data_IF_952306368931
#
_entry.id   IF_952306368931
#
_cell.length_a   1.000
_cell.length_b   1.000
_cell.length_c   1.000
_cell.angle_alpha   90.00
_cell.angle_beta   90.00
_cell.angle_gamma   90.00
#
_symmetry.space_group_name_H-M   'P 1'
#
loop_
_entity.id
_entity.type
_entity.pdbx_description
1 polymer ?
#
# COMPACT_ATOMS: atom_id res chain seq x y z
N UNK A 1 2.55 -15.47 -7.30
CA UNK A 1 3.50 -14.94 -6.47
C UNK A 1 3.99 -13.88 -5.99
N UNK A 2 4.39 -13.59 -5.14
CA UNK A 2 4.50 -11.94 -4.61
C UNK A 2 5.14 -10.95 -5.75
N UNK A 3 4.28 -9.78 -5.24
CA UNK A 3 4.30 -8.47 -5.74
C UNK A 3 5.95 -7.85 -5.60
N UNK A 4 6.49 -7.43 -6.85
CA UNK A 4 7.97 -6.81 -6.71
C UNK A 4 7.75 -5.36 -5.95
N UNK A 5 8.93 -4.87 -5.66
CA UNK A 5 8.66 -3.88 -4.87
C UNK A 5 8.15 -2.40 -5.79
N UNK A 6 8.52 -2.69 -6.47
CA UNK A 6 8.28 -1.36 -8.19
C UNK A 6 6.53 -1.28 -7.87
N UNK A 7 5.91 -2.97 -8.37
CA UNK A 7 4.67 -3.01 -7.64
C UNK A 7 3.75 -3.11 -6.44
N UNK A 8 4.22 -3.02 -5.96
CA UNK A 8 3.73 -2.85 -4.57
C UNK A 8 3.28 -1.04 -4.20
N UNK A 9 4.38 -0.71 -4.70
CA UNK A 9 4.58 0.91 -4.51
C UNK A 9 3.63 1.69 -5.44
N UNK A 10 3.58 1.04 -6.31
CA UNK A 10 2.72 1.55 -7.34
C UNK A 10 1.66 1.62 -7.18
N UNK A 11 0.95 0.29 -6.84
CA UNK A 11 0.13 0.14 -6.21
C UNK A 11 -1.12 0.62 -5.12
N UNK A 12 0.10 0.61 -4.06
CA UNK A 12 -0.42 1.51 -3.31
C UNK A 12 -0.90 3.15 -3.58
N UNK A 13 0.04 3.88 -4.12
CA UNK A 13 -0.28 5.22 -4.98
C UNK A 13 -1.39 5.10 -5.79
N UNK A 14 -2.26 4.10 -6.61
CA UNK A 14 -3.00 3.56 -7.34
C UNK A 14 -4.17 3.91 -6.41
N UNK A 15 -4.23 2.60 -5.25
CA UNK A 15 -5.15 2.45 -4.30
C UNK A 15 -5.67 3.68 -3.63
N UNK A 16 -4.32 4.28 -3.02
CA UNK A 16 -4.47 5.64 -2.22
C UNK A 16 -5.12 6.86 -2.91
N UNK A 17 -5.27 6.71 -4.40
CA UNK A 17 -5.99 7.75 -5.21
C UNK A 17 -4.25 8.53 -6.00
N UNK A 18 -3.12 8.91 -4.99
CA UNK A 18 -1.94 9.18 -5.66
C UNK A 18 -1.06 9.36 -6.08
N UNK A 19 -1.87 8.36 -7.64
CA UNK A 19 -0.45 8.14 -8.42
C UNK A 19 -0.49 9.68 -9.61
N UNK A 20 0.84 9.95 -9.52
CA UNK A 20 0.79 10.48 -11.17
C UNK A 20 1.14 9.85 -12.22
N UNK A 21 0.23 9.43 -13.19
CA UNK A 21 0.41 8.38 -14.38
C UNK A 21 1.17 9.61 -15.64
N UNK A 22 2.25 11.14 -14.93
CA UNK A 22 2.69 11.81 -15.96
C UNK A 22 3.96 10.54 -16.36
N UNK A 23 4.45 10.55 -17.81
CA UNK A 23 5.05 9.62 -18.46
C UNK A 23 6.56 11.02 -18.81
N UNK A 24 7.66 10.46 -18.73
CA UNK A 24 8.67 11.10 -18.90
C UNK A 24 9.19 11.96 -17.95
N UNK A 25 10.84 12.88 -18.32
CA UNK A 25 10.98 14.18 -17.37
C UNK A 25 12.26 13.21 -16.86
N UNK A 26 12.65 14.04 -15.75
CA UNK A 26 14.38 13.59 -14.78
C UNK A 26 13.54 12.72 -13.89
N UNK A 27 14.61 11.80 -13.14
CA UNK A 27 14.45 11.01 -12.05
C UNK A 27 13.99 11.42 -11.32
N UNK A 28 13.55 11.00 -10.18
CA UNK A 28 13.06 11.66 -8.84
C UNK A 28 13.69 10.95 -8.34
N UNK A 29 13.65 11.61 -6.36
CA UNK A 29 14.24 11.26 -5.19
C UNK A 29 13.32 10.90 -4.95
N UNK A 30 14.10 8.86 -4.58
CA UNK A 30 13.02 8.18 -3.81
C UNK A 30 12.72 8.10 -2.31
N UNK A 31 13.13 9.17 -1.75
CA UNK A 31 12.58 9.84 -0.33
C UNK A 31 11.72 11.11 -0.11
N UNK A 32 12.08 11.15 -1.11
CA UNK A 32 11.03 12.46 -1.91
C UNK A 32 9.30 12.05 -1.57
N UNK A 33 8.17 12.56 -1.05
CA UNK A 33 6.51 12.45 -1.47
C UNK A 33 6.35 12.07 -2.78
N UNK A 34 6.83 11.12 -3.71
CA UNK A 34 6.80 11.19 -4.96
C UNK A 34 5.79 10.08 -5.43
N UNK A 35 4.53 10.91 -6.16
CA UNK A 35 3.63 10.08 -6.58
C UNK A 35 4.21 9.55 -7.59
N UNK A 36 4.89 9.79 -8.60
CA UNK A 36 4.78 9.06 -10.07
C UNK A 36 5.65 7.48 -9.67
N UNK A 37 4.98 6.80 -10.86
CA UNK A 37 5.70 5.48 -11.34
C UNK A 37 6.85 5.19 -10.80
N UNK A 38 7.21 4.21 -9.96
CA UNK A 38 8.48 3.28 -9.53
C UNK A 38 9.71 3.47 -10.56
N UNK A 39 8.77 3.62 -11.82
CA UNK A 39 9.81 3.32 -12.60
C UNK A 39 10.48 4.44 -13.29
N UNK A 40 10.49 5.67 -12.78
CA UNK A 40 10.75 7.07 -12.82
C UNK A 40 11.52 7.28 -11.39
N UNK A 41 11.92 6.40 -10.20
CA UNK A 41 12.62 6.72 -9.66
C UNK A 41 13.75 6.80 -9.84
N UNK A 42 14.80 7.73 -8.91
CA UNK A 42 16.42 7.48 -8.86
C UNK A 42 17.00 6.22 -8.29
N UNK A 43 17.72 5.67 -8.46
CA UNK A 43 18.40 4.79 -8.33
C UNK A 43 19.80 5.08 -7.71
N UNK A 44 20.31 5.37 -7.03
CA UNK A 44 21.56 5.61 -6.53
C UNK A 44 22.35 3.86 -6.28
N UNK A 45 23.18 3.66 -6.92
CA UNK A 45 23.81 2.70 -6.83
C UNK A 45 24.74 2.27 -5.02
N UNK A 46 24.90 3.60 -4.63
CA UNK A 46 26.50 3.88 -3.91
C UNK A 46 24.84 4.06 -2.38
N UNK A 47 23.80 4.47 -2.18
CA UNK A 47 22.77 4.64 -1.63
C UNK A 47 21.48 3.73 -1.99
N UNK A 48 21.39 2.56 -1.55
CA UNK A 48 20.27 2.09 -1.79
C UNK A 48 19.44 2.68 -0.59
N UNK A 49 17.63 3.16 -1.15
CA UNK A 49 16.88 3.34 0.61
C UNK A 49 16.37 1.46 0.88
N UNK A 50 16.40 1.68 2.11
CA UNK A 50 15.48 0.77 2.97
C UNK A 50 14.54 0.18 1.60
N UNK A 51 13.47 0.83 1.56
CA UNK A 51 12.09 0.09 1.36
C UNK A 51 12.97 -0.62 -0.27
N UNK A 52 14.01 -0.18 -0.91
CA UNK A 52 14.45 -1.41 -2.13
C UNK A 52 15.34 -2.15 -1.61
N UNK A 53 16.37 -2.18 -0.43
CA UNK A 53 16.92 -3.14 0.08
C UNK A 53 15.59 -4.39 0.99
N UNK A 54 14.83 -3.77 1.60
CA UNK A 54 13.52 -4.73 2.20
C UNK A 54 12.68 -5.22 1.15
N UNK A 55 13.03 -5.10 -0.11
CA UNK A 55 11.85 -5.71 -0.94
C UNK A 55 13.00 -6.30 -2.44
N UNK A 56 14.07 -6.47 -2.02
CA UNK A 56 15.06 -7.50 -3.23
C UNK A 56 15.05 -6.56 -4.21
N UNK A 57 15.00 -5.93 -4.13
CA UNK A 57 15.89 -4.60 -4.89
C UNK A 57 17.01 -5.68 -5.86
N UNK A 58 16.98 -5.11 -7.25
CA UNK A 58 18.13 -5.89 -7.98
C UNK A 58 19.48 -4.96 -7.50
N UNK A 59 20.80 -5.93 -6.87
CA UNK A 59 21.73 -4.62 -6.63
C UNK A 59 22.28 -4.10 -7.86
N UNK A 60 22.70 -2.73 -7.82
CA UNK A 60 22.89 -2.35 -9.16
C UNK A 60 24.37 -2.24 -9.72
N UNK A 61 25.47 -2.36 -8.65
CA UNK A 61 26.62 -3.02 -9.10
C UNK A 61 27.03 -4.17 -9.41
N UNK A 62 25.67 -5.60 -9.68
CA UNK A 62 26.18 -6.39 -10.14
C UNK A 62 24.68 -6.61 -11.09
N UNK A 63 25.49 -7.81 -12.39
CA UNK A 63 24.65 -8.38 -13.07
C UNK A 63 23.90 -9.47 -12.80
N UNK A 64 22.69 -9.45 -12.31
CA UNK A 64 21.51 -10.31 -11.92
C UNK A 64 20.27 -10.65 -13.14
N UNK A 65 20.72 -12.19 -13.42
CA UNK A 65 20.09 -13.06 -14.37
C UNK A 65 18.40 -12.94 -14.05
N UNK A 66 18.08 -13.14 -12.42
CA UNK A 66 16.94 -12.93 -12.24
C UNK A 66 17.00 -12.53 -10.81
N UNK A 67 16.08 -11.56 -10.42
CA UNK A 67 16.07 -11.26 -9.07
C UNK A 67 15.58 -11.93 -8.13
N UNK A 68 16.28 -12.08 -7.22
CA UNK A 68 15.92 -13.23 -6.00
C UNK A 68 14.31 -12.38 -5.17
N UNK A 69 13.64 -13.68 -4.80
CA UNK A 69 12.41 -13.36 -4.36
C UNK A 69 12.37 -13.76 -2.69
N UNK A 70 12.37 -12.88 -1.65
CA UNK A 70 12.15 -13.48 -0.40
C UNK A 70 10.87 -12.86 0.03
N UNK A 71 10.47 -13.87 1.60
CA UNK A 71 9.13 -13.81 2.01
C UNK A 71 9.81 -13.60 3.45
N UNK A 72 10.16 -12.01 4.05
CA UNK A 72 10.67 -11.94 5.47
C UNK A 72 9.96 -11.13 5.84
N UNK A 73 10.36 -11.09 7.41
CA UNK A 73 9.80 -10.88 8.68
C UNK A 73 10.29 -9.32 8.19
N UNK A 74 11.43 -8.59 8.21
CA UNK A 74 11.03 -7.17 7.48
C UNK A 74 10.02 -6.33 6.85
N UNK A 75 9.91 -7.37 5.60
CA UNK A 75 8.59 -6.76 4.62
C UNK A 75 7.51 -6.57 5.19
N UNK A 76 7.06 -7.56 6.37
CA UNK A 76 5.78 -7.42 7.15
C UNK A 76 5.86 -5.92 7.90
N UNK A 77 6.90 -5.81 8.82
CA UNK A 77 7.06 -4.57 9.23
C UNK A 77 7.40 -3.39 8.93
N UNK A 78 7.78 -2.87 7.54
CA UNK A 78 7.67 -2.43 6.52
C UNK A 78 6.69 -1.97 6.61
N UNK A 79 5.66 -2.45 5.92
CA UNK A 79 3.77 -2.11 6.35
C UNK A 79 3.33 -1.93 7.44
N UNK A 80 3.93 -2.17 8.44
CA UNK A 80 3.16 -2.07 9.80
C UNK A 80 3.89 -0.49 9.99
N UNK A 81 5.06 -0.33 9.87
CA UNK A 81 6.08 0.38 10.53
C UNK A 81 6.69 1.82 9.68
N UNK A 82 6.53 1.78 8.26
CA UNK A 82 6.77 3.12 7.73
C UNK A 82 5.57 4.04 7.36
N UNK A 83 6.18 5.30 7.61
CA UNK A 83 5.15 6.78 7.91
C UNK A 83 4.80 6.42 6.04
N UNK A 84 5.40 6.23 5.21
CA UNK A 84 4.79 6.48 4.05
C UNK A 84 3.72 5.43 3.65
N UNK A 85 3.88 4.06 4.10
CA UNK A 85 2.91 3.21 3.91
C UNK A 85 1.36 3.88 4.87
N UNK A 86 1.55 4.36 5.97
CA UNK A 86 0.66 4.70 7.04
C UNK A 86 0.18 5.82 6.24
N UNK A 87 0.74 6.91 6.10
CA UNK A 87 0.13 8.18 4.64
C UNK A 87 -0.76 7.49 3.74
N UNK A 88 -0.02 6.45 3.11
CA UNK A 88 -0.98 5.99 2.05
C UNK A 88 -2.32 5.59 2.73
N UNK A 89 -2.73 4.57 3.26
CA UNK A 89 -3.27 3.93 4.43
C UNK A 89 -4.47 5.57 4.95
N UNK A 90 -3.75 6.58 5.11
CA UNK A 90 -4.62 7.62 5.67
C UNK A 90 -5.81 8.66 4.59
N UNK A 91 -4.91 8.11 3.29
CA UNK A 91 -5.30 9.01 2.06
C UNK A 91 -6.85 7.68 1.73
N UNK A 92 -6.68 6.45 1.77
CA UNK A 92 -7.59 5.87 1.44
C UNK A 92 -8.75 6.24 2.32
N UNK A 93 -8.25 6.20 3.38
CA UNK A 93 -8.81 6.38 5.05
C UNK A 93 -10.12 7.36 4.76
N UNK A 94 -9.39 8.73 4.29
CA UNK A 94 -9.99 9.85 3.72
C UNK A 94 -10.75 9.34 2.78
N UNK A 95 -10.91 8.99 1.90
CA UNK A 95 -11.66 8.56 0.62
C UNK A 95 -13.07 7.99 1.26
N UNK A 96 -12.49 6.44 1.96
CA UNK A 96 -13.59 6.08 2.81
C UNK A 96 -14.79 7.30 3.51
N UNK A 97 -14.28 7.77 4.33
CA UNK A 97 -14.63 8.90 5.09
C UNK A 97 -16.05 9.91 4.25
N UNK A 98 -15.21 10.19 3.18
CA UNK A 98 -15.69 11.19 1.88
C UNK A 98 -16.70 10.46 1.36
N UNK A 99 -16.66 9.28 0.96
CA UNK A 99 -17.64 8.18 0.29
C UNK A 99 -19.30 8.37 0.57
N UNK A 100 -20.29 8.40 0.22
CA UNK A 100 -21.24 8.16 0.41
C UNK A 100 -22.26 7.07 1.00
N UNK A 101 -22.91 6.98 2.07
CA UNK A 101 -23.17 5.82 2.25
C UNK A 101 -23.14 5.17 4.04
N UNK A 102 -23.78 4.05 4.21
CA UNK A 102 -23.30 3.32 5.85
C UNK A 102 -22.20 2.72 5.67
N UNK A 103 -21.49 2.18 6.83
CA UNK A 103 -20.83 1.73 7.15
C UNK A 103 -20.08 0.39 6.28
N UNK A 104 -21.53 -0.15 6.14
CA UNK A 104 -21.14 -1.35 5.08
C UNK A 104 -21.08 -0.96 3.44
N UNK A 105 -21.65 0.05 3.11
CA UNK A 105 -21.43 0.37 1.68
C UNK A 105 -19.84 0.97 1.43
N UNK A 106 -18.93 1.49 2.69
CA UNK A 106 -17.77 2.22 3.15
C UNK A 106 -16.91 0.86 2.72
N UNK A 107 -17.41 -0.57 3.99
CA UNK A 107 -16.79 -1.21 3.83
C UNK A 107 -16.19 -2.27 2.33
N UNK A 108 -17.32 -2.50 1.25
CA UNK A 108 -17.37 -2.93 0.26
C UNK A 108 -16.38 -2.25 -0.66
N UNK A 109 -16.66 -1.06 -0.56
CA UNK A 109 -15.85 0.05 -1.27
C UNK A 109 -14.12 -0.02 -1.09
N UNK A 110 -13.67 -0.18 0.16
CA UNK A 110 -12.36 -0.58 0.57
C UNK A 110 -11.75 -1.66 0.53
N UNK A 111 -12.75 -2.57 0.06
CA UNK A 111 -12.18 -3.76 -0.73
C UNK A 111 -12.17 -4.04 -2.01
N UNK A 112 -12.97 -3.52 -2.65
CA UNK A 112 -13.02 -3.26 -4.06
C UNK A 112 -11.55 -2.34 -4.87
N UNK A 113 -11.67 -1.15 -3.68
CA UNK A 113 -10.60 -0.66 -4.04
C UNK A 113 -9.19 -0.58 -3.58
N UNK A 114 -8.70 -1.59 -2.29
CA UNK A 114 -7.84 -2.09 -2.44
C UNK A 114 -7.81 -3.62 -2.66
N UNK A 115 -8.47 -4.62 -2.47
CA UNK A 115 -8.44 -6.12 -3.23
C UNK A 115 -8.46 -6.54 -4.10
N UNK A 116 -9.36 -5.47 -4.95
CA UNK A 116 -9.66 -5.51 -6.36
C UNK A 116 -11.10 -6.77 -6.29
N UNK A 117 -12.03 -6.63 -4.81
CA UNK A 117 -12.71 -7.82 -5.28
C UNK A 117 -14.26 -7.08 -3.89
N UNK A 118 -15.19 -7.67 -4.22
CA UNK A 118 -16.24 -7.66 -2.82
C UNK A 118 -16.09 -8.26 -1.64
N UNK A 119 -16.00 -7.89 -0.33
CA UNK A 119 -15.75 -9.23 0.59
C UNK A 119 -16.57 -9.93 0.56
N UNK A 120 -16.41 -11.06 1.20
CA UNK A 120 -17.21 -12.15 1.52
C UNK A 120 -17.83 -11.82 2.73
N UNK A 121 -18.78 -12.94 3.43
CA UNK A 121 -20.18 -12.00 4.29
C UNK A 121 -19.47 -12.30 5.47
N UNK A 122 -18.24 -13.59 5.69
CA UNK A 122 -17.49 -13.19 7.28
C UNK A 122 -16.79 -12.03 7.28
N UNK A 123 -15.93 -11.91 6.26
CA UNK A 123 -15.21 -10.31 5.78
C UNK A 123 -15.47 -9.35 6.22
N UNK A 124 -16.90 -9.16 5.72
CA UNK A 124 -18.12 -8.07 5.78
C UNK A 124 -18.34 -7.64 7.30
N UNK A 125 -18.65 -9.26 7.95
CA UNK A 125 -19.41 -9.60 9.36
C UNK A 125 -18.13 -8.67 10.42
N UNK A 126 -16.87 -9.29 9.69
CA UNK A 126 -15.56 -9.01 10.46
C UNK A 126 -15.33 -7.48 11.08
N UNK A 127 -15.56 -7.04 9.56
CA UNK A 127 -15.10 -5.90 9.56
C UNK A 127 -15.87 -4.63 10.54
N UNK A 128 -16.93 -4.80 10.07
CA UNK A 128 -18.14 -4.10 11.10
C UNK A 128 -18.39 -4.22 12.34
N UNK A 129 -18.39 -5.58 13.25
CA UNK A 129 -17.69 -5.48 14.19
C UNK A 129 -16.97 -4.70 14.63
N UNK A 130 -15.33 -4.83 13.95
CA UNK A 130 -13.77 -4.32 13.96
C UNK A 130 -14.57 -2.40 14.03
N UNK A 131 -15.27 -1.78 13.12
CA UNK A 131 -15.80 -0.27 13.51
C UNK A 131 -16.43 -0.01 14.17
N UNK A 132 -17.20 -1.26 14.79
CA UNK A 132 -17.91 -0.68 15.91
C UNK A 132 -17.17 -0.69 17.00
N UNK A 133 -15.91 -1.16 17.61
CA UNK A 133 -15.64 -0.77 18.33
C UNK A 133 -14.42 0.24 18.95
N UNK A 134 -14.66 1.11 17.71
CA UNK A 134 -13.99 2.51 18.22
C UNK A 134 -15.05 3.50 18.82
N UNK A 135 -14.27 4.15 19.98
CA UNK A 135 -15.21 5.51 20.28
C UNK A 135 -15.90 6.60 19.42
N UNK A 136 -16.92 6.81 19.77
CA UNK A 136 -17.47 8.46 18.88
C UNK A 136 -16.58 9.20 18.45
N UNK A 137 -16.36 9.98 17.35
CA UNK A 137 -15.60 11.02 17.54
C UNK A 137 -13.85 10.24 16.61
N UNK A 138 -14.01 9.19 16.41
CA UNK A 138 -12.74 8.60 16.21
C UNK A 138 -12.71 8.05 14.59
N UNK A 139 -13.80 8.64 13.96
CA UNK A 139 -13.92 8.00 12.71
C UNK A 139 -12.68 8.10 11.74
N UNK A 140 -11.83 8.93 11.59
CA UNK A 140 -10.63 8.61 11.00
C UNK A 140 -9.81 7.98 11.57
N UNK A 141 -9.48 7.85 12.79
CA UNK A 141 -8.33 6.88 12.98
C UNK A 141 -9.36 4.94 12.68
N UNK A 142 -10.36 5.03 12.56
CA UNK A 142 -10.75 3.70 12.47
C UNK A 142 -10.51 3.30 11.02
N UNK A 143 -11.24 4.72 9.79
CA UNK A 143 -10.98 4.50 8.79
C UNK A 143 -9.71 3.97 8.17
N UNK A 144 -8.52 5.10 8.79
CA UNK A 144 -7.00 4.77 8.96
C UNK A 144 -6.39 3.28 9.38
N UNK A 145 -6.72 2.89 10.25
CA UNK A 145 -6.56 1.53 10.65
C UNK A 145 -7.20 0.44 9.65
N UNK A 146 -8.12 0.65 9.33
CA UNK A 146 -9.27 -0.29 9.26
C UNK A 146 -8.22 -0.32 7.27
N UNK A 147 -8.28 0.91 6.41
CA UNK A 147 -7.22 1.07 5.47
C UNK A 147 -6.01 0.05 5.68
N UNK A 148 -5.14 0.64 6.66
CA UNK A 148 -3.73 0.25 6.48
C UNK A 148 -3.72 -1.94 7.30
N UNK A 149 -4.85 -2.35 7.54
CA UNK A 149 -4.88 -3.63 7.82
C UNK A 149 -5.55 -4.62 6.82
N UNK A 150 -6.35 -3.38 5.70
CA UNK A 150 -6.16 -4.43 4.33
C UNK A 150 -5.20 -4.25 3.35
N UNK A 151 -3.98 -3.50 3.82
CA UNK A 151 -3.04 -3.45 2.45
C UNK A 151 -2.10 -4.16 3.09
N UNK A 152 -1.93 -4.28 4.32
CA UNK A 152 -0.92 -5.28 5.17
C UNK A 152 -1.29 -6.89 5.04
N UNK A 153 -2.62 -7.25 4.43
CA UNK A 153 -2.75 -8.55 3.73
C UNK A 153 -2.07 -9.22 3.15
N UNK A 154 -2.09 -10.54 3.37
CA UNK A 154 -1.22 -11.82 2.58
C UNK A 154 -1.81 -11.23 0.40
N UNK A 155 -3.32 -11.05 0.69
CA UNK A 155 -3.82 -10.73 -0.85
C UNK A 155 -3.52 -9.19 -1.33
N UNK A 156 -3.13 -8.61 -0.61
CA UNK A 156 -2.74 -7.53 -1.19
C UNK A 156 -1.13 -7.49 -1.99
N UNK A 157 -0.32 -8.20 -1.45
CA UNK A 157 1.10 -8.61 -1.65
C UNK A 157 1.43 -9.26 -2.14
N UNK A 158 0.31 -10.55 -2.85
CA UNK A 158 0.30 -11.78 -3.22
C UNK A 158 -0.27 -12.23 -4.75
N UNK A 159 -0.23 -11.75 -5.75
CA UNK A 159 -0.83 -12.12 -7.13
C UNK A 159 -1.56 -13.95 -7.33
N UNK A 160 -2.63 -14.03 -7.06
CA UNK A 160 -2.96 -15.67 -7.15
C UNK A 160 -2.85 -15.72 -8.55
#
# INVERSE_FOLDING_TARGET
RQLRFEEIRDSLLVVSGRLDSKVGGRPMDSEADETRRSAFLFVDRYELPDMFQTFDFANPDFSTAERESSIVAPQALFFMNSPWVKARAEDIGVQLQESEGAAEGKVVFAFETVLGRKPNQEEKSAALVYLKNFPPGQDSVKWNQFSQALIQSNEFVFIR
#
